data_IF_578471963412
#
_entry.id   IF_578471963412
#
_cell.length_a   1.000
_cell.length_b   1.000
_cell.length_c   1.000
_cell.angle_alpha   90.00
_cell.angle_beta   90.00
_cell.angle_gamma   90.00
#
_symmetry.space_group_name_H-M   'P 1'
#
loop_
_entity.id
_entity.type
_entity.pdbx_description
1 polymer ?
#
# COMPACT_ATOMS: atom_id res chain seq x y z
N UNK A 1 -2.75 9.77 -12.57
CA UNK A 1 -3.69 8.92 -11.29
C UNK A 1 -3.42 8.18 -10.76
N UNK A 2 -3.38 8.33 -8.97
CA UNK A 2 -2.84 7.75 -7.84
C UNK A 2 -3.42 6.23 -7.96
N UNK A 3 -2.33 5.59 -7.57
CA UNK A 3 -2.72 3.60 -7.12
C UNK A 3 -2.52 3.55 -6.10
N UNK A 4 -3.02 2.14 -5.52
CA UNK A 4 -2.77 1.98 -4.14
C UNK A 4 -1.58 0.95 -4.57
N UNK A 5 -0.82 0.97 -3.02
CA UNK A 5 0.22 -0.02 -3.10
C UNK A 5 -0.43 -1.82 -2.93
N UNK A 6 -1.87 -1.99 -2.25
CA UNK A 6 -2.27 -2.77 -2.00
C UNK A 6 -3.31 -3.61 -3.10
N UNK A 7 -3.10 -5.12 -3.21
CA UNK A 7 -4.10 -5.34 -4.18
C UNK A 7 -4.50 -6.55 -4.62
N UNK A 8 -5.54 -7.24 -5.20
CA UNK A 8 -5.28 -8.31 -5.46
C UNK A 8 -5.55 -8.80 -7.32
N UNK A 9 -5.04 -9.53 -7.44
CA UNK A 9 -5.45 -10.09 -9.48
C UNK A 9 -5.31 -11.22 -9.38
N UNK A 10 -6.07 -11.99 -10.50
CA UNK A 10 -6.08 -13.62 -10.29
C UNK A 10 -6.38 -13.59 -11.99
N UNK A 11 -5.70 -14.92 -12.89
CA UNK A 11 -6.57 -15.53 -13.96
C UNK A 11 -6.06 -16.85 -13.85
N UNK A 12 -6.67 -17.66 -14.75
CA UNK A 12 -7.48 -18.85 -14.72
C UNK A 12 -7.36 -19.62 -15.88
N UNK A 13 -6.42 -20.49 -16.40
CA UNK A 13 -6.22 -20.84 -17.82
C UNK A 13 -5.73 -22.06 -17.93
N UNK A 14 -5.61 -22.99 -19.16
CA UNK A 14 -5.24 -24.23 -19.40
C UNK A 14 -3.67 -23.86 -19.66
N UNK A 15 -2.68 -24.76 -19.23
CA UNK A 15 -1.22 -24.60 -19.29
C UNK A 15 -0.92 -26.63 -19.57
N UNK A 16 -0.73 -26.82 -21.31
CA UNK A 16 -1.02 -28.00 -21.56
C UNK A 16 -1.96 -29.09 -20.74
N UNK A 17 -2.35 -29.97 -20.47
CA UNK A 17 -3.34 -30.47 -20.21
C UNK A 17 -4.45 -30.51 -18.65
N UNK A 18 -3.61 -29.40 -18.05
CA UNK A 18 -3.84 -28.92 -16.47
C UNK A 18 -4.41 -27.78 -16.45
N UNK A 19 -5.88 -27.63 -15.64
CA UNK A 19 -5.58 -26.40 -15.50
C UNK A 19 -5.27 -25.42 -14.39
N UNK A 20 -5.07 -24.11 -14.46
CA UNK A 20 -3.57 -23.52 -13.81
C UNK A 20 -4.49 -22.46 -13.39
N UNK A 21 -4.49 -22.07 -12.15
CA UNK A 21 -5.12 -20.44 -11.26
C UNK A 21 -3.34 -20.04 -10.76
N UNK A 22 -3.53 -18.74 -11.38
CA UNK A 22 -2.71 -17.93 -10.98
C UNK A 22 -3.16 -16.44 -9.92
N UNK A 23 -2.60 -16.35 -8.73
CA UNK A 23 -3.05 -15.72 -7.89
C UNK A 23 -2.01 -14.57 -7.35
N UNK A 24 -2.13 -13.30 -7.70
CA UNK A 24 -1.29 -12.22 -7.35
C UNK A 24 -1.75 -11.22 -5.70
N UNK A 25 -0.26 -11.13 -4.82
CA UNK A 25 -0.83 -10.01 -4.27
C UNK A 25 0.03 -9.18 -3.98
N UNK A 26 -0.48 -7.09 -3.67
CA UNK A 26 0.94 -6.77 -3.34
C UNK A 26 0.30 -5.84 -2.02
N UNK A 27 1.32 -5.74 -1.58
CA UNK A 27 1.17 -5.09 -0.07
C UNK A 27 2.40 -4.51 0.10
N UNK A 28 2.26 -2.84 0.13
CA UNK A 28 3.15 -1.59 0.98
C UNK A 28 4.37 -2.77 0.55
N UNK A 29 5.24 -1.91 0.39
CA UNK A 29 6.98 -2.25 0.48
C UNK A 29 7.64 -1.21 -0.53
N UNK A 30 8.94 -0.29 0.04
CA UNK A 30 9.80 0.22 -0.29
C UNK A 30 10.29 0.15 -2.01
N UNK A 31 10.33 -1.64 -2.09
CA UNK A 31 11.27 -2.06 -2.88
C UNK A 31 10.31 -3.21 -3.94
N UNK A 32 10.62 -3.40 -5.51
CA UNK A 32 9.82 -4.18 -5.55
C UNK A 32 10.87 -5.93 -4.99
N UNK A 33 10.08 -6.51 -4.10
CA UNK A 33 10.48 -7.64 -4.06
C UNK A 33 9.28 -9.20 -4.08
N UNK A 34 9.79 -9.85 -4.80
CA UNK A 34 8.52 -11.06 -5.50
C UNK A 34 8.83 -12.28 -4.26
N UNK A 35 7.71 -12.85 -3.73
CA UNK A 35 8.17 -14.61 -3.29
C UNK A 35 6.87 -15.36 -3.91
N UNK A 36 7.94 -15.83 -4.82
CA UNK A 36 7.11 -16.62 -5.89
C UNK A 36 6.96 -18.01 -5.54
N UNK A 37 5.46 -18.94 -5.29
CA UNK A 37 5.29 -20.14 -4.79
C UNK A 37 4.27 -20.45 -5.89
N UNK A 38 5.66 -21.74 -6.70
CA UNK A 38 4.99 -22.58 -7.63
C UNK A 38 4.72 -24.11 -7.30
N UNK A 39 3.66 -24.97 -7.81
CA UNK A 39 4.13 -26.27 -8.15
C UNK A 39 5.22 -26.64 -8.84
N UNK A 40 5.92 -27.99 -8.17
CA UNK A 40 7.11 -28.30 -8.85
C UNK A 40 6.90 -28.39 -10.29
N UNK A 41 6.00 -28.56 -11.19
CA UNK A 41 6.26 -28.81 -12.40
C UNK A 41 6.39 -27.46 -13.06
N UNK A 42 5.84 -26.27 -12.55
CA UNK A 42 5.78 -24.89 -12.84
C UNK A 42 7.38 -24.03 -12.35
N UNK A 43 8.06 -25.02 -11.93
CA UNK A 43 9.02 -23.93 -10.97
C UNK A 43 10.03 -23.75 -11.51
N UNK A 44 10.55 -24.68 -13.13
CA UNK A 44 11.29 -24.53 -13.42
C UNK A 44 11.37 -22.78 -14.28
N UNK A 45 10.19 -22.45 -14.47
CA UNK A 45 9.75 -21.30 -14.97
C UNK A 45 9.81 -19.58 -13.79
N UNK A 46 10.12 -20.08 -13.23
CA UNK A 46 10.37 -19.16 -11.57
C UNK A 46 10.94 -18.03 -12.24
N UNK A 47 12.31 -17.78 -13.03
CA UNK A 47 13.11 -16.57 -13.45
C UNK A 47 12.11 -16.15 -14.14
N UNK A 48 11.46 -16.80 -15.34
CA UNK A 48 11.04 -15.81 -16.40
C UNK A 48 9.66 -15.11 -15.67
N UNK A 49 8.81 -15.67 -15.06
CA UNK A 49 7.50 -15.23 -13.96
C UNK A 49 8.18 -14.32 -13.47
N UNK A 50 9.31 -14.44 -12.58
CA UNK A 50 10.09 -12.80 -11.78
C UNK A 50 10.28 -11.54 -12.69
N UNK A 51 10.84 -12.03 -14.31
CA UNK A 51 10.99 -11.13 -14.95
C UNK A 51 9.96 -10.25 -15.26
N UNK A 52 8.82 -11.47 -15.88
CA UNK A 52 7.70 -10.84 -16.08
C UNK A 52 6.94 -10.30 -15.04
N UNK A 53 7.29 -10.15 -13.80
CA UNK A 53 6.31 -9.44 -12.78
C UNK A 53 7.19 -7.96 -13.00
N UNK A 54 8.19 -8.16 -13.02
CA UNK A 54 9.02 -6.63 -12.70
C UNK A 54 9.37 -5.94 -13.82
N UNK A 55 8.59 -6.62 -15.13
CA UNK A 55 8.42 -5.47 -16.40
C UNK A 55 7.18 -4.89 -15.72
N UNK A 56 6.02 -5.17 -14.93
CA UNK A 56 4.80 -4.31 -15.14
C UNK A 56 4.35 -3.91 -13.47
N UNK A 57 5.59 -4.53 -12.64
CA UNK A 57 5.40 -3.88 -11.39
C UNK A 57 6.94 -3.19 -10.68
N UNK A 58 6.48 -2.16 -10.50
CA UNK A 58 7.69 -1.12 -10.24
C UNK A 58 8.07 -1.37 -8.69
N UNK A 59 6.93 -1.91 -7.57
CA UNK A 59 7.56 -1.40 -6.42
C UNK A 59 6.34 -2.48 -5.55
N UNK A 60 6.67 -3.01 -4.41
CA UNK A 60 5.64 -3.48 -3.77
C UNK A 60 6.07 -5.17 -2.92
N UNK A 61 5.73 -5.48 -2.07
CA UNK A 61 5.97 -7.06 -2.07
C UNK A 61 4.98 -7.87 -2.47
N UNK A 62 5.25 -8.54 -3.87
CA UNK A 62 4.33 -9.30 -4.66
C UNK A 62 3.72 -10.69 -3.74
N UNK A 63 3.04 -11.09 -3.87
CA UNK A 63 3.15 -12.79 -3.42
C UNK A 63 2.24 -13.27 -4.52
N UNK A 64 3.27 -14.18 -5.88
CA UNK A 64 2.37 -14.94 -6.46
C UNK A 64 2.46 -16.42 -6.07
N UNK A 65 0.98 -16.92 -6.02
CA UNK A 65 0.81 -18.55 -5.93
C UNK A 65 -0.09 -18.97 -6.98
N UNK A 66 0.57 -19.90 -7.58
CA UNK A 66 0.40 -20.75 -8.25
C UNK A 66 -0.08 -22.12 -7.99
N UNK A 67 -1.82 -22.25 -8.81
CA UNK A 67 -1.89 -23.80 -8.48
C UNK A 67 -2.43 -24.91 -9.50
N UNK A 68 -1.82 -26.23 -10.18
CA UNK A 68 -2.39 -26.44 -10.73
C UNK A 68 -3.56 -27.63 -10.51
N UNK A 69 -4.59 -27.47 -11.34
CA UNK A 69 -6.32 -28.61 -10.69
C UNK A 69 -6.02 -29.34 -12.28
N UNK A 70 -5.14 -30.73 -11.56
CA UNK A 70 -5.34 -31.97 -12.73
C UNK A 70 -6.68 -32.15 -13.37
N UNK A 71 -7.85 -31.58 -12.77
CA UNK A 71 -8.74 -32.69 -12.87
C UNK A 71 -8.89 -34.25 -11.80
N UNK A 72 -10.11 -34.96 -12.46
CA UNK A 72 -9.61 -36.30 -12.84
C UNK A 72 -8.27 -36.73 -13.37
N UNK A 73 -7.20 -37.06 -12.46
CA UNK A 73 -6.07 -37.25 -12.99
C UNK A 73 -6.43 -38.98 -14.09
N UNK A 74 -5.63 -38.82 -15.51
CA UNK A 74 -6.16 -39.68 -16.02
C UNK A 74 -4.98 -40.92 -15.67
N UNK A 75 -4.97 -42.12 -15.98
CA UNK A 75 -3.96 -43.43 -15.31
C UNK A 75 -2.41 -42.56 -15.67
N UNK A 76 -1.54 -42.96 -14.60
CA UNK A 76 -0.42 -42.34 -14.43
C UNK A 76 0.05 -43.14 -16.36
N UNK A 77 1.22 -41.79 -16.33
CA UNK A 77 1.79 -42.67 -17.80
C UNK A 77 3.09 -43.35 -17.19
N UNK A 78 3.35 -44.16 -17.51
CA UNK A 78 4.85 -45.35 -16.91
C UNK A 78 5.51 -44.79 -18.20
N UNK A 79 6.81 -44.12 -18.23
CA UNK A 79 8.31 -44.01 -17.94
C UNK A 79 8.39 -45.27 -18.50
N UNK A 80 8.23 -46.31 -19.31
CA UNK A 80 8.40 -47.08 -20.26
C UNK A 80 10.06 -47.42 -20.58
N UNK A 81 11.25 -46.45 -21.04
CA UNK A 81 12.12 -46.84 -20.64
C UNK A 81 12.96 -46.71 -19.41
N UNK A 82 12.38 -46.15 -18.25
CA UNK A 82 12.61 -46.34 -17.15
C UNK A 82 12.30 -47.27 -16.37
N UNK A 83 11.17 -47.76 -16.54
CA UNK A 83 11.15 -49.57 -16.31
C UNK A 83 11.61 -50.52 -16.72
N UNK A 84 11.88 -50.39 -17.88
CA UNK A 84 12.63 -51.54 -18.52
C UNK A 84 14.23 -51.31 -18.35
N UNK A 85 14.71 -50.51 -17.91
CA UNK A 85 16.27 -50.08 -17.16
C UNK A 85 16.01 -50.75 -15.67
N UNK A 86 15.06 -50.79 -14.57
CA UNK A 86 15.04 -50.96 -13.86
C UNK A 86 14.43 -52.94 -13.87
N UNK A 87 14.15 -52.90 -14.85
CA UNK A 87 14.04 -54.67 -14.99
C UNK A 87 15.22 -55.18 -15.34
N UNK A 88 15.74 -54.37 -15.69
CA UNK A 88 17.30 -54.79 -16.37
C UNK A 88 18.18 -55.26 -15.41
N UNK A 89 18.46 -54.15 -14.68
CA UNK A 89 18.95 -54.09 -13.49
C UNK A 89 18.59 -54.89 -12.36
N UNK A 90 17.50 -55.28 -12.28
CA UNK A 90 17.11 -56.11 -10.90
C UNK A 90 17.12 -57.59 -11.35
N UNK A 91 17.43 -57.43 -12.71
CA UNK A 91 17.45 -59.11 -13.23
C UNK A 91 19.06 -59.71 -12.82
N UNK A 92 19.91 -58.49 -13.25
CA UNK A 92 21.39 -58.59 -13.37
C UNK A 92 21.82 -59.17 -11.82
N UNK A 93 21.12 -57.59 -11.19
CA UNK A 93 21.52 -58.33 -9.24
C UNK A 93 21.24 -59.60 -9.11
N UNK A 94 20.01 -60.20 -9.86
CA UNK A 94 19.37 -61.48 -9.37
C UNK A 94 20.28 -62.49 -9.64
N UNK A 95 21.05 -62.42 -11.07
CA UNK A 95 21.58 -62.98 -11.44
C UNK A 95 22.94 -63.16 -10.87
N UNK A 96 23.79 -62.06 -10.28
CA UNK A 96 25.16 -61.93 -9.96
C UNK A 96 25.09 -61.90 -8.26
N UNK A 97 24.00 -62.16 -7.71
CA UNK A 97 23.99 -62.28 -6.30
C UNK A 97 23.07 -63.72 -6.04
N UNK A 98 22.98 -64.49 -6.96
CA UNK A 98 22.22 -65.58 -6.84
C UNK A 98 21.31 -65.40 -5.86
N UNK A 99 20.06 -64.39 -6.05
CA UNK A 99 18.91 -63.97 -5.70
C UNK A 99 17.64 -64.52 -5.95
N UNK A 100 16.52 -65.71 -5.26
CA UNK A 100 15.37 -66.30 -5.61
C UNK A 100 14.20 -64.97 -5.40
N UNK A 101 13.33 -65.40 -6.55
CA UNK A 101 12.03 -64.94 -7.24
C UNK A 101 11.91 -63.98 -7.97
N UNK A 102 10.71 -63.58 -8.44
CA UNK A 102 10.41 -62.87 -10.11
C UNK A 102 10.66 -61.00 -9.68
N UNK A 103 10.99 -60.67 -10.96
CA UNK A 103 10.72 -59.26 -10.90
C UNK A 103 9.42 -59.40 -11.11
N UNK A 104 8.18 -58.88 -9.98
CA UNK A 104 7.18 -58.13 -10.10
C UNK A 104 6.83 -56.49 -10.69
N UNK A 105 6.14 -56.47 -11.62
CA UNK A 105 5.78 -55.65 -11.71
C UNK A 105 4.78 -54.45 -11.35
N UNK A 106 4.33 -54.61 -9.89
CA UNK A 106 4.22 -53.88 -8.56
C UNK A 106 5.66 -53.42 -8.00
N UNK A 107 6.04 -54.01 -8.24
CA UNK A 107 7.75 -53.85 -7.08
C UNK A 107 8.39 -52.58 -8.43
N UNK A 108 8.26 -52.56 -10.11
CA UNK A 108 9.13 -52.01 -10.37
C UNK A 108 8.23 -50.94 -10.56
N UNK A 109 6.92 -50.99 -10.39
CA UNK A 109 5.74 -49.59 -10.36
C UNK A 109 5.95 -48.52 -9.46
N UNK A 110 6.63 -49.15 -8.47
CA UNK A 110 6.82 -48.23 -7.10
C UNK A 110 8.18 -47.68 -7.45
N UNK A 111 9.49 -48.18 -8.52
CA UNK A 111 10.36 -47.63 -8.44
C UNK A 111 10.82 -46.22 -8.62
N UNK A 112 11.35 -45.08 -8.05
CA UNK A 112 11.31 -44.08 -8.37
C UNK A 112 11.11 -43.51 -9.78
N UNK A 113 10.40 -42.60 -10.03
CA UNK A 113 10.34 -42.16 -11.67
C UNK A 113 9.61 -42.89 -12.21
N UNK A 114 9.65 -44.07 -12.04
CA UNK A 114 8.80 -44.75 -12.77
C UNK A 114 7.47 -44.82 -13.51
N UNK A 115 6.54 -43.99 -12.81
CA UNK A 115 4.84 -43.35 -12.57
C UNK A 115 5.45 -41.97 -12.70
N UNK A 116 5.78 -41.77 -13.72
CA UNK A 116 5.97 -40.11 -14.27
C UNK A 116 4.59 -39.34 -14.14
N UNK A 117 4.10 -38.56 -13.81
CA UNK A 117 2.80 -37.38 -13.71
C UNK A 117 3.56 -36.04 -14.29
N UNK A 118 5.03 -35.81 -14.61
CA UNK A 118 5.63 -35.02 -15.21
C UNK A 118 6.11 -35.22 -16.64
N UNK A 119 5.16 -34.48 -17.57
CA UNK A 119 5.61 -34.26 -18.96
C UNK A 119 6.73 -32.99 -18.85
N UNK A 120 7.76 -33.35 -19.52
CA UNK A 120 8.76 -32.11 -19.82
C UNK A 120 8.24 -30.63 -20.51
N UNK A 121 7.62 -29.93 -19.44
CA UNK A 121 6.96 -29.05 -20.23
C UNK A 121 7.75 -28.13 -21.99
N UNK A 122 6.92 -28.31 -22.94
CA UNK A 122 6.93 -27.32 -24.11
C UNK A 122 7.07 -26.17 -24.11
N UNK A 123 7.78 -25.72 -24.64
CA UNK A 123 7.78 -23.85 -24.48
C UNK A 123 6.46 -23.60 -25.08
N UNK A 124 5.72 -23.75 -25.39
CA UNK A 124 3.71 -23.77 -25.64
C UNK A 124 3.30 -23.60 -24.36
N UNK A 125 3.51 -24.52 -23.21
CA UNK A 125 3.45 -24.44 -22.32
C UNK A 125 3.78 -23.60 -21.05
N UNK A 126 5.28 -23.19 -21.67
CA UNK A 126 5.85 -21.84 -21.11
C UNK A 126 4.95 -20.51 -21.04
N UNK A 127 5.12 -20.61 -22.63
CA UNK A 127 4.16 -19.21 -23.11
C UNK A 127 3.23 -19.30 -22.38
N UNK A 128 2.11 -20.59 -22.84
CA UNK A 128 0.56 -20.15 -21.85
C UNK A 128 0.83 -19.60 -20.52
N UNK A 129 1.57 -20.52 -19.74
CA UNK A 129 1.75 -20.08 -18.61
C UNK A 129 2.33 -18.68 -18.00
N UNK A 130 2.85 -17.99 -18.68
CA UNK A 130 3.47 -16.75 -18.89
C UNK A 130 2.94 -15.72 -18.88
N UNK A 131 1.71 -15.93 -20.16
CA UNK A 131 0.50 -15.17 -20.42
C UNK A 131 -0.48 -15.29 -19.07
N UNK A 132 -0.61 -16.36 -18.44
CA UNK A 132 -1.59 -16.55 -17.58
C UNK A 132 -1.12 -15.14 -16.11
N UNK A 133 0.17 -15.36 -15.89
CA UNK A 133 0.97 -14.44 -14.76
C UNK A 133 0.85 -12.98 -15.58
N UNK A 134 0.63 -12.65 -16.68
CA UNK A 134 0.85 -11.41 -17.26
C UNK A 134 -1.03 -10.90 -17.08
N UNK A 135 -1.81 -11.81 -17.18
CA UNK A 135 -3.35 -11.05 -17.15
C UNK A 135 -3.62 -11.34 -15.80
N UNK A 136 -3.33 -12.31 -14.53
CA UNK A 136 -3.03 -12.00 -13.42
C UNK A 136 -2.43 -10.31 -13.08
N UNK A 137 -1.15 -10.29 -13.27
CA UNK A 137 -0.16 -9.30 -12.68
C UNK A 137 -1.86 -7.60 -13.69
N UNK A 138 -1.73 -7.92 -15.07
CA UNK A 138 -2.57 -6.83 -15.32
C UNK A 138 -4.37 -6.47 -14.15
N UNK A 139 -4.55 -7.76 -13.75
CA UNK A 139 -5.91 -8.06 -13.09
C UNK A 139 -5.25 -7.20 -11.62
N UNK A 140 -4.39 -7.19 -10.91
CA UNK A 140 -4.05 -6.89 -9.96
C UNK A 140 -3.54 -5.13 -9.79
N UNK A 141 -2.91 -4.57 -11.29
CA UNK A 141 -2.54 -3.23 -11.76
C UNK A 141 -4.11 -2.32 -11.50
N UNK A 142 -5.33 -3.31 -12.46
CA UNK A 142 -6.54 -2.76 -12.38
C UNK A 142 -7.05 -2.62 -10.71
N UNK A 143 -6.80 -3.49 -10.05
CA UNK A 143 -8.01 -3.37 -8.94
C UNK A 143 -6.51 -2.66 -8.02
N UNK A 144 -5.40 -2.23 -8.14
CA UNK A 144 -4.69 -1.17 -7.64
C UNK A 144 -4.80 0.27 -7.94
N UNK A 145 -5.67 0.85 -9.09
CA UNK A 145 -6.00 1.81 -9.80
C UNK A 145 -7.07 1.86 -9.38
N UNK A 146 -8.21 1.23 -8.89
CA UNK A 146 -9.50 1.73 -8.27
C UNK A 146 -9.72 1.54 -7.36
N UNK A 147 -8.77 1.12 -6.19
CA UNK A 147 -8.55 0.99 -4.86
C UNK A 147 -7.70 2.48 -4.57
N UNK A 148 -6.98 2.89 -5.45
CA UNK A 148 -5.95 4.09 -5.75
C UNK A 148 -7.52 5.26 -6.00
N UNK A 149 -8.48 5.34 -6.28
CA UNK A 149 -9.60 6.31 -6.95
C UNK A 149 -9.96 6.17 -5.77
N UNK A 150 -10.51 5.35 -5.43
CA UNK A 150 -11.55 4.87 -4.05
C UNK A 150 -10.69 6.08 -2.95
N UNK A 151 -9.52 5.78 -2.71
CA UNK A 151 -8.65 5.89 -1.66
C UNK A 151 -8.24 7.89 -1.84
N UNK A 152 -7.97 8.04 -3.13
CA UNK A 152 -8.14 9.51 -3.67
C UNK A 152 -9.32 10.27 -2.89
N UNK A 153 -10.73 9.82 -3.47
CA UNK A 153 -11.96 10.11 -3.02
C UNK A 153 -11.87 10.59 -1.57
N UNK A 154 -11.54 9.34 -0.56
CA UNK A 154 -11.64 9.95 0.32
C UNK A 154 -10.95 10.93 1.34
N UNK A 155 -9.44 11.13 0.37
CA UNK A 155 -8.23 12.07 1.12
C UNK A 155 -9.08 13.79 0.85
N UNK A 156 -9.47 13.40 -0.18
CA UNK A 156 -10.14 14.91 -0.77
C UNK A 156 -11.79 15.03 0.18
N UNK A 157 -12.36 13.95 0.65
CA UNK A 157 -13.62 14.32 2.22
C UNK A 157 -12.92 14.83 3.19
N UNK A 158 -11.82 13.92 3.84
CA UNK A 158 -11.40 14.15 5.02
C UNK A 158 -10.73 15.92 4.89
N UNK A 159 -9.78 15.97 3.78
CA UNK A 159 -9.46 17.22 3.71
C UNK A 159 -10.57 18.45 3.82
N UNK A 160 -11.62 18.17 3.17
CA UNK A 160 -13.12 18.85 2.95
C UNK A 160 -13.40 19.03 4.69
N UNK A 161 -13.61 18.13 5.13
CA UNK A 161 -13.47 18.22 6.75
C UNK A 161 -12.36 19.27 7.02
N UNK A 162 -11.21 19.35 7.44
CA UNK A 162 -10.20 19.92 7.87
C UNK A 162 -10.37 21.68 7.18
N UNK A 163 -10.71 21.83 6.02
CA UNK A 163 -11.02 22.85 5.81
C UNK A 163 -12.17 23.87 6.24
N UNK A 164 -13.46 23.26 6.50
CA UNK A 164 -14.47 23.15 7.03
C UNK A 164 -14.15 24.27 9.03
N UNK A 165 -12.86 23.04 9.02
CA UNK A 165 -12.47 23.44 10.47
C UNK A 165 -11.60 24.60 10.18
N UNK A 166 -10.91 25.07 9.77
CA UNK A 166 -10.26 26.43 9.74
C UNK A 166 -10.61 27.47 9.03
N UNK A 167 -12.03 27.19 8.86
CA UNK A 167 -13.00 28.34 8.24
C UNK A 167 -13.38 28.66 9.67
N UNK A 168 -13.92 28.04 10.22
CA UNK A 168 -14.34 28.25 11.79
C UNK A 168 -13.50 28.84 12.79
N UNK A 169 -12.05 28.79 12.83
CA UNK A 169 -11.04 29.01 13.57
C UNK A 169 -10.56 30.84 13.01
N UNK A 170 -10.56 30.78 11.26
CA UNK A 170 -10.66 31.90 11.02
C UNK A 170 -11.72 32.81 11.07
N UNK A 171 -12.91 32.52 11.09
CA UNK A 171 -14.39 33.19 11.60
C UNK A 171 -14.17 33.85 12.90
N UNK A 172 -13.45 32.90 14.23
CA UNK A 172 -13.44 33.29 15.37
C UNK A 172 -12.43 34.10 15.89
N UNK A 173 -11.23 33.82 15.41
CA UNK A 173 -9.86 34.88 15.62
C UNK A 173 -10.12 36.09 15.94
N UNK A 174 -10.61 36.53 14.85
CA UNK A 174 -10.88 38.09 15.21
C UNK A 174 -11.74 38.47 16.46
N UNK A 175 -13.14 37.85 16.76
CA UNK A 175 -13.90 38.32 17.87
C UNK A 175 -12.89 37.62 19.12
N UNK A 176 -12.36 36.55 19.02
CA UNK A 176 -11.49 35.85 20.47
C UNK A 176 -10.01 36.97 20.57
N UNK A 177 -9.66 37.70 19.72
CA UNK A 177 -8.62 38.78 19.82
C UNK A 177 -9.49 40.20 20.45
N UNK A 178 -10.43 40.50 19.75
CA UNK A 178 -11.40 41.67 20.49
C UNK A 178 -11.37 41.78 22.10
N UNK A 179 -12.23 40.20 22.45
CA UNK A 179 -12.22 39.95 23.57
C UNK A 179 -11.41 39.90 24.56
N UNK A 180 -9.65 39.13 23.98
CA UNK A 180 -9.09 39.36 24.95
C UNK A 180 -8.26 40.46 25.29
N UNK A 181 -8.21 41.45 24.18
CA UNK A 181 -7.69 43.56 24.15
C UNK A 181 -8.73 43.55 25.31
N UNK A 182 -10.01 43.67 25.30
CA UNK A 182 -10.61 44.01 26.01
C UNK A 182 -10.98 43.33 27.55
N UNK A 183 -10.41 42.13 28.13
CA UNK A 183 -10.25 41.27 29.18
C UNK A 183 -8.78 42.29 29.85
N UNK A 184 -7.32 42.29 28.84
CA UNK A 184 -6.21 42.81 29.69
C UNK A 184 -6.67 44.00 30.01
N UNK A 185 -7.39 45.12 29.93
CA UNK A 185 -7.30 46.27 29.73
C UNK A 185 -8.27 46.63 30.76
N UNK A 186 -9.71 46.02 30.86
CA UNK A 186 -10.09 46.16 32.40
C UNK A 186 -9.52 45.12 33.58
N UNK A 187 -8.33 44.15 33.18
CA UNK A 187 -7.72 43.44 34.42
C UNK A 187 -6.42 44.71 34.70
N UNK A 188 -5.95 45.50 33.82
CA UNK A 188 -4.94 46.14 34.43
C UNK A 188 -5.40 47.81 35.06
N UNK A 189 -7.29 48.23 34.50
CA UNK A 189 -7.81 48.60 35.33
C UNK A 189 -7.71 48.47 36.43
N UNK A 190 -8.50 47.45 37.23
CA UNK A 190 -8.49 46.81 38.76
C UNK A 190 -7.14 46.84 39.03
N UNK A 191 -6.67 46.31 38.46
CA UNK A 191 -4.78 46.53 39.10
C UNK A 191 -4.17 47.74 39.61
N UNK A 192 -4.73 48.19 38.67
CA UNK A 192 -3.67 49.98 39.02
C UNK A 192 -4.81 51.03 39.26
N UNK A 193 -5.70 50.50 40.77
CA UNK A 193 -6.74 51.43 41.23
C UNK A 193 -6.16 52.36 41.98
N UNK A 194 -5.91 54.05 41.07
CA UNK A 194 -5.30 54.56 42.20
C UNK A 194 -4.09 55.13 41.38
N UNK A 195 -3.48 54.47 40.47
CA UNK A 195 -2.07 54.90 39.80
C UNK A 195 -2.57 55.30 38.41
N UNK A 196 -1.55 56.34 37.58
CA UNK A 196 -2.20 56.99 36.33
C UNK A 196 -1.32 55.85 35.53
N UNK A 197 -1.97 54.27 34.56
CA UNK A 197 -1.23 54.40 33.50
C UNK A 197 -0.73 54.81 32.30
N UNK A 198 0.25 54.44 31.80
CA UNK A 198 0.68 55.07 30.70
C UNK A 198 0.09 54.39 29.18
N UNK A 199 -0.91 55.19 29.14
CA UNK A 199 -1.39 54.49 27.80
C UNK A 199 -0.98 54.32 26.50
N UNK A 200 0.54 54.98 26.47
CA UNK A 200 0.91 54.52 25.36
C UNK A 200 1.74 53.40 25.67
N UNK A 201 2.20 53.15 26.77
CA UNK A 201 2.93 51.65 27.06
C UNK A 201 2.03 50.49 27.25
N UNK A 202 0.89 50.66 27.91
CA UNK A 202 -0.23 49.85 27.67
C UNK A 202 -0.96 49.58 26.20
N UNK A 203 -0.91 50.34 25.09
CA UNK A 203 -1.52 49.91 23.82
C UNK A 203 -0.04 49.08 23.28
N UNK A 204 1.14 49.81 23.19
CA UNK A 204 2.27 49.25 22.69
C UNK A 204 2.37 47.28 23.77
N UNK A 205 1.76 46.91 24.59
CA UNK A 205 2.15 46.09 25.01
C UNK A 205 0.97 45.07 24.78
N UNK A 206 -0.73 45.52 24.20
CA UNK A 206 -1.38 45.03 23.51
C UNK A 206 -1.55 44.83 22.10
N UNK A 207 -0.25 45.47 21.55
CA UNK A 207 -0.42 45.26 20.09
C UNK A 207 0.10 43.58 20.07
N UNK A 208 1.35 43.56 21.26
CA UNK A 208 2.76 42.84 21.53
C UNK A 208 2.05 41.16 21.90
N UNK A 209 0.62 41.32 22.55
CA UNK A 209 0.08 40.19 22.64
C UNK A 209 -1.08 39.80 21.67
N UNK A 210 -1.35 41.39 20.67
CA UNK A 210 -2.05 40.81 19.65
C UNK A 210 -1.72 39.93 18.31
N UNK A 211 -0.21 40.29 18.28
CA UNK A 211 0.51 39.53 17.25
C UNK A 211 1.17 38.00 17.99
N UNK A 212 1.14 37.87 19.16
CA UNK A 212 1.44 36.42 19.69
C UNK A 212 0.42 35.89 19.32
N UNK A 213 -0.94 36.35 19.29
CA UNK A 213 -1.90 35.16 19.58
C UNK A 213 -2.98 35.35 17.66
N UNK A 214 -2.02 36.16 16.94
CA UNK A 214 -2.57 35.96 15.68
C UNK A 214 -2.45 34.76 15.01
N UNK A 215 -3.47 34.41 14.34
CA UNK A 215 -3.16 32.60 13.89
C UNK A 215 -3.46 32.95 12.46
N UNK A 216 -3.68 34.03 11.86
CA UNK A 216 -4.31 34.50 10.44
C UNK A 216 -2.63 33.84 9.18
N UNK A 217 -1.39 33.79 9.80
CA UNK A 217 -0.11 33.41 9.14
C UNK A 217 -0.19 31.92 8.72
N UNK A 218 -0.70 31.45 9.76
CA UNK A 218 -0.68 29.76 10.00
C UNK A 218 -1.90 29.53 9.01
N UNK A 219 -2.85 30.49 8.95
CA UNK A 219 -4.22 29.45 8.26
C UNK A 219 -4.20 29.80 6.75
N UNK A 220 -3.40 31.15 6.70
CA UNK A 220 -2.74 31.26 5.07
C UNK A 220 -1.76 30.30 4.48
N UNK A 221 -1.01 29.66 5.62
CA UNK A 221 -0.11 28.62 4.84
C UNK A 221 -0.46 27.04 5.10
N UNK A 222 -1.79 26.96 5.97
CA UNK A 222 -2.17 25.65 5.82
C UNK A 222 -2.99 25.49 4.51
N UNK A 223 -4.06 27.02 4.03
CA UNK A 223 -4.47 26.91 2.83
C UNK A 223 -3.82 26.62 1.79
N UNK A 224 -2.72 27.07 1.92
CA UNK A 224 -1.69 26.95 0.62
C UNK A 224 -1.19 25.43 0.42
N UNK A 225 -0.86 24.64 1.32
CA UNK A 225 -0.70 23.64 1.66
C UNK A 225 -1.89 22.28 1.33
N UNK A 226 -3.10 22.67 1.29
CA UNK A 226 -4.27 22.19 0.76
C UNK A 226 -4.41 22.23 0.03
N UNK A 227 -4.11 23.26 -0.98
CA UNK A 227 -4.17 23.58 -2.17
C UNK A 227 -3.21 22.39 -3.08
N UNK A 228 -2.11 22.35 -2.39
CA UNK A 228 -1.08 21.47 -2.73
C UNK A 228 -1.45 20.24 -2.81
N UNK A 229 -2.10 20.00 -1.89
CA UNK A 229 -2.13 18.31 -1.28
C UNK A 229 -3.41 18.04 -2.87
N UNK A 230 -4.32 18.56 -2.73
CA UNK A 230 -5.39 18.57 -3.89
C UNK A 230 -4.57 18.08 -5.05
N UNK A 231 -4.15 19.19 -5.30
CA UNK A 231 -3.04 19.29 -7.04
C UNK A 231 -2.38 18.34 -6.52
N UNK A 232 -1.86 17.65 -5.98
CA UNK A 232 -0.98 16.53 -5.94
C UNK A 232 -2.14 14.87 -5.84
N UNK A 233 -3.30 14.79 -5.23
CA UNK A 233 -4.13 13.67 -5.73
C UNK A 233 -4.28 13.58 -6.64
N UNK A 234 -5.30 14.90 -8.01
CA UNK A 234 -5.36 14.85 -8.94
C UNK A 234 -4.29 14.73 -9.86
N UNK A 235 -3.51 15.44 -9.96
CA UNK A 235 -2.12 15.63 -10.82
C UNK A 235 -1.91 14.50 -11.74
N UNK A 236 -1.82 13.09 -10.63
CA UNK A 236 -0.96 12.22 -10.69
C UNK A 236 0.53 11.96 -11.71
N UNK A 237 1.35 12.94 -11.37
CA UNK A 237 2.54 13.16 -12.02
C UNK A 237 3.86 11.92 -11.16
N UNK A 238 3.96 11.43 -12.36
CA UNK A 238 5.70 10.59 -11.82
C UNK A 238 6.54 10.29 -11.19
N UNK A 239 6.25 11.20 -10.43
CA UNK A 239 6.91 10.64 -8.81
C UNK A 239 6.23 10.28 -7.73
N UNK A 240 6.69 9.72 -6.71
CA UNK A 240 5.89 8.66 -5.75
C UNK A 240 5.46 9.76 -4.94
N UNK A 241 3.63 9.61 -5.28
CA UNK A 241 3.00 10.93 -4.93
C UNK A 241 2.60 10.67 -3.76
N UNK A 242 2.67 9.45 -2.87
CA UNK A 242 2.54 9.15 -0.86
C UNK A 242 3.90 9.89 -0.23
N UNK A 243 5.00 9.97 -0.66
CA UNK A 243 5.88 10.81 -0.14
C UNK A 243 6.19 12.59 -0.18
N UNK A 244 5.03 12.80 -1.59
CA UNK A 244 4.65 14.62 -1.56
C UNK A 244 3.91 14.85 -0.40
N UNK A 245 2.94 13.84 -0.67
CA UNK A 245 1.71 14.28 0.45
C UNK A 245 1.87 14.14 1.39
N UNK A 246 3.23 12.98 1.94
CA UNK A 246 3.33 13.04 3.36
C UNK A 246 4.32 13.98 4.44
N UNK A 247 5.09 14.54 3.10
CA UNK A 247 5.31 15.85 3.34
C UNK A 247 4.51 16.94 3.40
N UNK A 248 3.61 17.00 2.95
CA UNK A 248 2.60 18.27 2.89
C UNK A 248 1.98 18.10 4.52
N UNK A 249 1.38 16.89 4.63
CA UNK A 249 0.81 16.32 5.93
C UNK A 249 1.84 17.03 7.15
N UNK A 250 3.39 16.68 7.16
CA UNK A 250 3.87 17.25 7.65
C UNK A 250 4.00 18.65 8.26
N UNK A 251 3.87 19.35 6.97
CA UNK A 251 3.32 21.26 7.55
C UNK A 251 2.42 21.00 7.57
N UNK A 252 1.26 20.86 7.42
CA UNK A 252 -0.08 21.08 7.57
C UNK A 252 -0.51 20.61 9.38
N UNK A 253 0.44 19.66 9.61
CA UNK A 253 0.33 19.50 10.94
C UNK A 253 1.27 20.06 11.75
N UNK A 254 2.52 21.02 10.79
CA UNK A 254 3.16 21.89 11.84
C UNK A 254 2.55 23.39 11.89
N UNK A 255 1.56 23.12 11.20
CA UNK A 255 0.31 24.73 11.31
C UNK A 255 -0.60 24.45 11.98
N UNK A 256 -1.20 23.23 11.96
CA UNK A 256 -1.93 23.10 13.29
C UNK A 256 -1.75 22.95 14.29
N UNK A 257 -0.60 22.31 14.46
CA UNK A 257 0.12 22.94 16.23
C UNK A 257 0.27 24.47 16.53
N UNK A 258 1.26 25.21 15.75
CA UNK A 258 0.90 26.53 16.14
C UNK A 258 -0.07 27.20 16.25
N UNK A 259 -1.27 27.04 15.35
CA UNK A 259 -2.57 27.58 15.41
C UNK A 259 -2.67 27.49 16.98
N UNK A 260 -3.02 26.10 17.47
CA UNK A 260 -3.48 25.46 18.47
C UNK A 260 -2.83 26.32 19.66
N UNK A 261 -1.44 26.59 19.29
CA UNK A 261 -0.79 27.09 20.75
C UNK A 261 -1.07 28.23 21.04
N UNK A 262 -1.51 29.32 19.85
CA UNK A 262 -1.98 30.65 19.56
C UNK A 262 -3.50 30.27 19.97
N UNK A 263 -4.00 29.64 20.18
CA UNK A 263 -5.77 29.79 20.42
C UNK A 263 -6.37 30.19 21.21
N UNK A 264 -5.97 29.72 22.64
CA UNK A 264 -6.35 30.36 23.83
C UNK A 264 -7.90 30.30 23.66
N UNK A 265 -8.51 29.47 23.01
CA UNK A 265 -10.14 29.43 23.00
C UNK A 265 -10.35 28.44 22.79
N UNK A 266 -11.62 27.96 23.67
CA UNK A 266 -11.58 26.74 23.59
C UNK A 266 -12.56 25.94 22.00
N UNK A 267 -13.59 26.76 21.97
CA UNK A 267 -14.13 26.33 20.62
C UNK A 267 -12.47 26.25 19.45
N UNK A 268 -11.84 27.01 19.06
CA UNK A 268 -10.88 26.99 18.92
C UNK A 268 -10.37 26.07 18.69
N UNK A 269 -9.33 25.76 19.82
CA UNK A 269 -9.23 24.53 20.28
C UNK A 269 -9.59 23.11 19.80
N UNK A 270 -11.06 22.62 20.06
CA UNK A 270 -12.10 21.80 19.73
C UNK A 270 -12.12 21.75 17.88
N UNK A 271 -11.70 22.87 17.13
CA UNK A 271 -11.41 22.95 15.73
C UNK A 271 -10.05 21.71 15.59
N UNK A 272 -8.82 22.52 16.13
CA UNK A 272 -7.68 22.51 16.15
C UNK A 272 -7.33 20.85 16.15
N UNK A 273 -8.27 19.93 17.43
CA UNK A 273 -8.29 18.54 17.49
C UNK A 273 -8.70 18.08 16.38
N UNK A 274 -10.08 18.50 15.84
CA UNK A 274 -10.43 17.99 14.84
C UNK A 274 -9.65 17.70 13.81
N UNK A 275 -8.80 19.37 13.07
CA UNK A 275 -7.77 19.17 12.38
C UNK A 275 -6.76 17.88 12.18
N UNK A 276 -6.31 17.81 13.50
CA UNK A 276 -4.80 16.81 13.71
C UNK A 276 -5.65 15.11 13.74
N UNK A 277 -6.92 15.21 14.23
CA UNK A 277 -7.92 14.23 13.82
C UNK A 277 -7.65 13.16 12.55
N UNK A 278 -7.99 14.50 11.59
CA UNK A 278 -8.41 14.39 10.06
C UNK A 278 -7.14 13.82 9.65
N UNK A 279 -6.00 14.99 9.53
CA UNK A 279 -4.28 14.79 9.58
C UNK A 279 -4.14 13.22 9.33
N UNK A 280 -4.08 13.10 11.07
CA UNK A 280 -3.69 11.46 10.91
C UNK A 280 -4.56 10.30 10.53
N UNK A 281 -5.73 10.54 10.11
CA UNK A 281 -7.05 9.44 9.15
C UNK A 281 -6.06 9.76 7.75
N UNK A 282 -5.84 10.73 7.10
CA UNK A 282 -5.25 11.15 6.28
C UNK A 282 -3.51 10.41 5.94
N UNK A 283 -3.56 10.51 7.17
CA UNK A 283 -1.43 10.23 6.90
C UNK A 283 -1.59 8.78 6.82
N UNK A 284 -2.35 7.89 7.92
CA UNK A 284 -2.18 6.07 7.25
C UNK A 284 -3.13 5.60 6.30
N UNK A 285 -3.80 6.71 5.48
CA UNK A 285 -4.06 6.64 4.02
C UNK A 285 -3.06 6.49 3.01
N UNK A 286 -2.46 7.56 3.11
CA UNK A 286 -1.71 8.23 2.10
C UNK A 286 -0.23 7.05 2.32
N UNK A 287 0.51 6.32 3.15
CA UNK A 287 0.98 5.49 3.42
C UNK A 287 0.78 4.14 2.42
N UNK A 288 -0.21 4.09 2.34
CA UNK A 288 -0.98 2.56 1.21
C UNK A 288 -0.63 3.80 -0.31
N UNK A 289 -0.48 4.91 -0.95
CA UNK A 289 -0.22 5.24 -1.97
C UNK A 289 0.83 5.61 -2.31
N UNK A 290 1.11 5.41 -4.31
CA UNK A 290 2.03 4.92 -5.31
C UNK A 290 1.48 6.29 -6.18
#
# INVERSE_FOLDING_TARGET
MIRSMTGFGAAEGTVGSARVTVELRSVNHRFFNATIKLPVELSRWEGEVREALRKRLSRGHITLNARVDRGVAGPPIIDEERFAAYVSMLRNLKDRFGLDGDVDVATVLRMPDVMSSISEGSEGEATAFLKLVDEAAASLSESRRQEGERLGTYLIERLTVVEGALSRIGERAPARLAEQRNRARESIRQLSSGVPVDEQRLAMELAIQADRLDVQEELSRFGSHVVAFRNSVSDGTGEPVGKRLGFLLQEMLREANTTGSKANDSSMLADVVTVKEELERIREQVENLE
#
